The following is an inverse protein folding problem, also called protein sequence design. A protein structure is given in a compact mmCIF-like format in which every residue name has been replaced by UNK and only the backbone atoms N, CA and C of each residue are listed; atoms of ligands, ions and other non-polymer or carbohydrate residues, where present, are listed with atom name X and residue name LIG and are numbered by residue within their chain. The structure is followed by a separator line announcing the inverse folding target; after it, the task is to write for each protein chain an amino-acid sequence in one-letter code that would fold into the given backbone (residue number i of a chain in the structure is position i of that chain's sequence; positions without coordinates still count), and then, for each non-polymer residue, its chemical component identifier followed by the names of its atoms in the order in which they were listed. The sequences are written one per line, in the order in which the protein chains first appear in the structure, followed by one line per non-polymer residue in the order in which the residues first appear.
data_IF_101099779053
#
_entry.id   IF_101099779053
#
_cell.length_a   1.000
_cell.length_b   1.000
_cell.length_c   1.000
_cell.angle_alpha   90.00
_cell.angle_beta   90.00
_cell.angle_gamma   90.00
#
_symmetry.space_group_name_H-M   'P 1'
#
loop_
_entity.id
_entity.type
_entity.pdbx_description
1 polymer ?
#
# COMPACT_ATOMS: atom_id res chain seq x y z
N UNK A 1 -4.59 13.09 -10.29
CA UNK A 1 -3.49 12.06 -9.82
C UNK A 1 -2.14 11.95 -9.92
N UNK A 2 -1.55 12.01 -8.68
CA UNK A 2 -0.01 12.46 -8.33
C UNK A 2 0.59 11.54 -10.00
N UNK A 3 1.47 12.12 -10.62
CA UNK A 3 2.58 11.49 -11.59
C UNK A 3 3.95 11.56 -11.14
N UNK A 4 4.18 12.49 -10.54
CA UNK A 4 5.65 12.53 -10.08
C UNK A 4 5.87 11.98 -8.53
N UNK A 5 6.04 10.99 -8.30
CA UNK A 5 6.62 10.30 -6.92
C UNK A 5 8.17 10.31 -7.05
N UNK A 6 9.20 11.07 -6.86
CA UNK A 6 10.49 10.98 -6.47
C UNK A 6 10.86 9.69 -5.49
N UNK A 7 10.17 10.14 -4.23
CA UNK A 7 10.01 9.52 -2.97
C UNK A 7 8.86 9.68 -2.73
N UNK A 8 8.89 8.77 -1.62
CA UNK A 8 7.43 8.10 -0.40
C UNK A 8 7.71 9.02 0.62
N UNK A 9 8.02 10.23 1.18
CA UNK A 9 8.16 10.88 2.61
C UNK A 9 6.93 10.82 3.42
N UNK A 10 7.40 11.32 4.53
CA UNK A 10 5.83 11.77 5.09
C UNK A 10 5.34 12.98 5.30
N UNK A 11 6.09 13.57 4.91
CA UNK A 11 5.40 15.15 4.19
C UNK A 11 4.66 15.14 3.56
N UNK A 12 5.35 13.83 2.03
CA UNK A 12 4.10 13.36 1.26
C UNK A 12 2.88 12.87 1.51
N UNK A 13 3.15 12.62 2.19
CA UNK A 13 2.08 11.54 2.77
C UNK A 13 1.35 12.35 3.69
N UNK A 14 1.45 13.08 4.21
CA UNK A 14 0.45 14.19 4.99
C UNK A 14 -0.56 14.91 4.08
N UNK A 15 0.73 15.15 3.26
CA UNK A 15 -0.09 16.08 2.22
C UNK A 15 -1.12 15.79 1.37
N UNK A 16 -1.22 14.53 0.86
CA UNK A 16 -1.74 13.72 0.19
C UNK A 16 -2.93 13.17 0.94
N UNK A 17 -2.56 12.81 2.06
CA UNK A 17 -3.44 12.10 2.94
C UNK A 17 -4.20 12.98 3.42
N UNK A 18 -4.06 14.39 4.09
CA UNK A 18 -4.87 15.58 4.05
C UNK A 18 -5.24 14.90 5.76
N UNK A 19 -6.50 14.78 6.30
CA UNK A 19 -7.53 14.50 7.46
C UNK A 19 -7.02 12.78 7.59
N UNK A 20 -6.05 12.07 7.09
CA UNK A 20 -6.02 10.55 7.65
C UNK A 20 -5.45 10.32 8.84
N UNK A 21 -4.07 11.39 8.51
CA UNK A 21 -3.38 11.19 9.82
C UNK A 21 -3.82 12.98 10.75
N UNK A 22 -3.98 12.42 12.10
CA UNK A 22 -4.14 12.99 13.22
C UNK A 22 -2.50 13.71 13.42
N UNK A 23 -2.97 15.56 13.68
CA UNK A 23 -2.46 15.98 13.97
C UNK A 23 -0.63 16.25 14.77
N UNK A 24 -1.31 14.93 15.61
CA UNK A 24 -0.09 14.45 16.89
C UNK A 24 0.34 13.26 16.08
N UNK A 25 0.44 12.26 15.00
CA UNK A 25 1.07 10.77 14.98
C UNK A 25 2.62 11.85 14.44
N UNK A 26 3.06 10.97 14.16
CA UNK A 26 4.65 11.80 14.55
C UNK A 26 4.93 11.35 13.33
N UNK A 27 6.11 11.69 13.03
CA UNK A 27 6.71 11.39 11.34
C UNK A 27 7.76 9.94 11.32
N UNK A 28 7.95 9.69 12.89
CA UNK A 28 8.38 8.65 12.86
C UNK A 28 7.54 7.73 12.35
N UNK A 29 6.51 7.57 13.19
CA UNK A 29 5.36 6.71 12.59
C UNK A 29 5.01 6.88 11.07
N UNK A 30 4.55 7.78 10.73
CA UNK A 30 4.83 7.67 9.42
C UNK A 30 5.74 6.92 8.76
N UNK A 31 6.95 6.98 8.98
CA UNK A 31 8.18 6.43 8.13
C UNK A 31 8.08 5.08 8.56
N UNK A 32 7.95 4.50 9.55
CA UNK A 32 7.52 3.31 10.13
C UNK A 32 6.56 2.43 9.12
N UNK A 33 5.63 3.31 8.64
CA UNK A 33 4.02 2.69 7.99
C UNK A 33 4.63 2.89 6.36
N UNK A 34 5.56 3.86 5.81
CA UNK A 34 6.21 3.91 4.66
C UNK A 34 6.98 2.95 4.27
N UNK A 35 7.67 2.22 5.33
CA UNK A 35 8.61 0.71 5.25
C UNK A 35 7.47 -0.37 4.87
N UNK A 36 6.79 -0.51 5.97
CA UNK A 36 5.80 -1.82 5.80
C UNK A 36 5.21 -2.10 4.61
N UNK A 37 4.72 -0.74 3.82
CA UNK A 37 4.16 -0.41 2.57
C UNK A 37 4.59 -0.68 1.52
N UNK A 38 5.98 -0.50 1.67
CA UNK A 38 7.25 -0.88 0.89
C UNK A 38 7.28 -1.96 0.52
N UNK A 39 7.76 -2.81 1.73
CA UNK A 39 7.93 -4.25 2.22
C UNK A 39 6.62 -4.88 1.51
N UNK A 40 5.27 -4.49 1.86
CA UNK A 40 4.00 -4.80 0.79
C UNK A 40 3.71 -4.80 -0.53
N UNK A 41 4.17 -3.67 -0.72
CA UNK A 41 4.26 -3.33 -2.62
C UNK A 41 5.37 -4.32 -3.36
N UNK A 42 6.65 -4.65 -2.85
CA UNK A 42 7.47 -5.65 -3.38
C UNK A 42 7.14 -7.25 -2.96
N UNK A 43 6.36 -7.44 -1.57
CA UNK A 43 5.91 -8.58 -2.09
C UNK A 43 4.79 -8.70 -2.68
N UNK A 44 4.26 -8.01 -3.26
CA UNK A 44 2.97 -8.14 -3.88
C UNK A 44 3.08 -8.18 -5.67
N UNK A 45 4.95 -7.79 -5.66
CA UNK A 45 5.30 -8.14 -6.93
C UNK A 45 5.70 -6.89 -7.85
N UNK A 46 4.95 -5.41 -7.16
CA UNK A 46 4.83 -4.15 -7.77
C UNK A 46 6.04 -3.82 -8.59
N UNK A 47 5.77 -3.32 -10.15
CA UNK A 47 6.87 -3.13 -10.66
C UNK A 47 7.16 -1.57 -10.44
N UNK A 48 8.38 -1.43 -10.46
CA UNK A 48 9.11 0.01 -9.76
C UNK A 48 8.44 0.74 -11.09
N UNK A 49 8.63 0.82 -11.61
CA UNK A 49 7.77 2.11 -13.02
C UNK A 49 6.89 0.39 -14.09
N UNK A 50 6.24 1.64 -14.55
CA UNK A 50 5.05 1.35 -15.95
C UNK A 50 4.94 2.21 -16.90
N UNK A 51 4.81 1.95 -18.03
CA UNK A 51 4.26 3.10 -18.86
C UNK A 51 3.16 2.54 -19.65
N UNK A 52 2.15 4.16 -18.77
CA UNK A 52 1.03 3.69 -19.66
C UNK A 52 0.75 5.25 -20.52
N UNK A 53 0.34 5.33 -22.19
CA UNK A 53 0.20 6.04 -22.83
C UNK A 53 1.24 7.05 -23.01
N UNK A 54 2.77 6.29 -23.29
CA UNK A 54 3.85 7.08 -23.69
C UNK A 54 4.40 7.99 -22.11
N UNK A 55 3.63 7.73 -20.75
CA UNK A 55 4.06 7.93 -19.89
C UNK A 55 4.79 7.30 -19.10
N UNK A 56 5.78 7.11 -18.60
CA UNK A 56 6.08 6.75 -17.28
C UNK A 56 5.77 6.73 -15.84
N UNK A 57 5.13 5.90 -15.55
CA UNK A 57 5.00 5.97 -13.79
C UNK A 57 5.46 4.96 -13.34
N UNK A 58 5.67 5.68 -11.52
CA UNK A 58 6.63 5.23 -10.70
C UNK A 58 5.40 4.12 -9.51
N UNK A 59 4.79 2.69 -10.40
CA UNK A 59 4.23 1.97 -9.94
C UNK A 59 4.44 1.39 -8.34
N UNK A 60 5.52 1.09 -8.12
CA UNK A 60 5.63 0.68 -6.75
C UNK A 60 5.62 1.79 -5.70
N UNK A 61 5.92 3.24 -5.61
CA UNK A 61 5.77 4.57 -5.39
C UNK A 61 4.46 4.68 -5.17
N UNK A 62 3.91 4.76 -6.27
CA UNK A 62 2.42 4.60 -5.36
C UNK A 62 1.58 3.63 -5.19
N UNK A 63 1.98 2.02 -5.14
CA UNK A 63 1.85 1.24 -4.43
C UNK A 63 1.96 1.47 -3.03
N UNK A 64 3.08 1.58 -2.48
CA UNK A 64 3.60 2.18 -1.00
C UNK A 64 2.68 3.49 -0.40
N UNK A 65 2.65 4.31 -1.36
CA UNK A 65 1.82 5.68 -0.99
C UNK A 65 0.64 5.25 -0.19
N UNK A 66 -0.37 4.81 -1.68
CA UNK A 66 -1.27 3.89 -1.39
C UNK A 66 -2.23 3.10 -0.09
N UNK A 67 -0.99 2.39 -0.07
CA UNK A 67 -0.83 1.41 1.13
C UNK A 67 -0.52 1.91 2.79
N UNK A 68 0.21 2.55 2.65
CA UNK A 68 0.55 3.81 3.72
C UNK A 68 -0.31 4.55 4.16
N UNK A 69 -1.24 4.82 3.56
CA UNK A 69 -2.24 6.05 3.72
C UNK A 69 -3.23 5.41 4.08
N UNK A 70 -3.49 3.66 3.14
CA UNK A 70 -4.50 2.87 3.64
C UNK A 70 -4.07 2.52 4.93
N UNK A 71 -3.16 1.62 5.46
CA UNK A 71 -2.72 1.73 6.71
C UNK A 71 -3.17 2.80 7.87
N UNK A 72 -2.79 3.80 7.49
CA UNK A 72 -2.91 4.63 8.71
C UNK A 72 -4.71 5.02 8.62
N UNK A 73 -5.30 4.87 7.21
CA UNK A 73 -7.15 4.86 7.34
C UNK A 73 -7.50 4.07 8.04
N UNK A 74 -7.11 2.33 8.44
CA UNK A 74 -7.77 1.43 9.31
C UNK A 74 -6.77 1.68 10.68
N UNK A 75 -6.09 1.93 10.98
CA UNK A 75 -5.17 2.27 12.21
C UNK A 75 -6.40 3.80 13.13
N UNK A 76 -6.55 4.53 12.47
CA UNK A 76 -7.54 5.58 13.13
C UNK A 76 -8.85 5.30 13.13
N UNK A 77 -9.19 4.20 12.82
CA UNK A 77 -10.58 3.49 13.38
C UNK A 77 -10.39 2.52 14.50
N UNK A 78 -8.79 1.97 14.80
CA UNK A 78 -9.09 1.15 15.93
C UNK A 78 -7.75 1.77 16.75
N UNK A 79 -8.48 2.55 17.44
CA UNK A 79 -7.29 3.61 18.46
C UNK A 79 -6.03 3.22 19.05
N UNK A 80 -5.32 4.02 19.10
CA UNK A 80 -4.03 4.03 19.73
C UNK A 80 -3.34 3.03 20.35
N UNK A 81 -1.99 2.99 20.01
CA UNK A 81 -1.07 1.78 20.49
C UNK A 81 -0.30 1.16 19.14
N UNK A 82 0.85 1.57 19.09
CA UNK A 82 1.94 1.23 17.71
C UNK A 82 3.01 0.65 18.82
N UNK A 83 2.75 -0.71 19.15
CA UNK A 83 4.14 -1.51 19.52
C UNK A 83 3.40 -3.19 19.59
N UNK A 84 4.26 -4.21 18.29
CA UNK A 84 4.29 -5.25 18.19
C UNK A 84 3.30 -5.97 17.79
N UNK A 85 1.52 -5.36 18.49
CA UNK A 85 0.22 -6.01 18.22
C UNK A 85 -0.40 -6.11 17.10
N UNK A 86 0.33 -4.86 16.10
CA UNK A 86 -0.20 -4.66 15.02
C UNK A 86 0.27 -5.40 13.45
N UNK A 87 2.17 -5.33 14.01
CA UNK A 87 2.51 -6.59 13.16
C UNK A 87 1.99 -7.75 13.01
N UNK A 88 1.45 -8.16 14.31
CA UNK A 88 0.62 -9.64 14.57
C UNK A 88 -1.10 -9.53 13.49
N UNK A 89 -1.32 -8.91 13.78
CA UNK A 89 -2.95 -7.93 12.83
C UNK A 89 -2.63 -7.99 11.20
N UNK A 90 -1.37 -7.58 10.84
CA UNK A 90 -1.15 -7.63 9.78
C UNK A 90 -0.84 -8.28 8.87
N UNK A 91 0.06 -9.11 10.13
CA UNK A 91 0.31 -10.73 9.50
C UNK A 91 -0.12 -11.92 9.58
N UNK A 92 -1.49 -11.81 10.24
CA UNK A 92 -3.02 -12.79 10.33
C UNK A 92 -4.00 -11.89 8.89
N UNK A 93 -3.67 -10.88 8.51
CA UNK A 93 -4.82 -10.01 7.59
C UNK A 93 -3.80 -10.74 6.20
N UNK A 94 -2.50 -10.79 6.21
CA UNK A 94 -2.15 -11.27 5.29
C UNK A 94 -1.88 -13.39 5.08
N UNK A 95 -1.79 -13.78 6.29
CA UNK A 95 -2.02 -15.32 6.22
C UNK A 95 -3.27 -15.56 5.93
N UNK A 96 -4.21 -14.65 5.54
CA UNK A 96 -5.66 -15.25 4.80
C UNK A 96 -5.80 -14.71 3.89
N UNK A 97 -5.74 -15.83 2.85
CA UNK A 97 -5.09 -15.38 1.16
C UNK A 97 -6.83 -14.98 0.84
N UNK A 98 -7.97 -15.31 1.53
CA UNK A 98 -8.92 -14.97 0.85
C UNK A 98 -9.53 -13.13 2.00
N UNK A 99 -8.88 -12.69 2.78
CA UNK A 99 -8.84 -11.41 3.06
C UNK A 99 -8.49 -9.78 2.62
N UNK A 100 -8.75 -10.07 1.30
CA UNK A 100 -9.07 -8.60 0.29
C UNK A 100 -9.98 -7.72 0.13
N UNK A 101 -11.02 -8.36 1.00
CA UNK A 101 -12.06 -7.37 2.17
C UNK A 101 -11.44 -6.18 2.58
N UNK A 102 -10.29 -6.24 2.93
CA UNK A 102 -9.86 -5.56 4.51
C UNK A 102 -9.09 -4.15 3.25
N UNK A 103 -9.08 -3.90 1.81
CA UNK A 103 -8.62 -3.06 1.18
C UNK A 103 -9.82 -2.54 1.09
N UNK A 104 -10.84 -2.93 0.87
CA UNK A 104 -12.05 -2.30 0.63
C UNK A 104 -12.58 -1.19 2.06
N UNK A 105 -11.60 -1.54 2.46
CA UNK A 105 -12.43 -0.46 4.16
C UNK A 105 -11.82 1.15 3.81
N UNK A 106 -11.03 1.61 3.00
CA UNK A 106 -11.02 2.43 2.81
C UNK A 106 -10.85 2.53 1.24
N UNK A 107 -11.07 4.10 0.80
CA UNK A 107 -10.47 4.74 -1.11
C UNK A 107 -9.20 4.67 -1.24
N UNK A 108 -8.39 4.08 -0.15
CA UNK A 108 -6.34 3.92 -0.58
C UNK A 108 -6.61 2.86 -0.64
N UNK A 109 -6.91 1.73 0.03
CA UNK A 109 -7.16 0.48 0.04
C UNK A 109 -7.80 -0.04 -1.75
N UNK A 110 -8.32 0.64 -2.22
CA UNK A 110 -8.99 0.58 -3.39
C UNK A 110 -8.12 0.78 -4.90
N UNK A 111 -7.78 1.80 -4.10
CA UNK A 111 -6.47 2.62 -5.38
C UNK A 111 -5.28 1.58 -5.24
N UNK A 112 -4.62 1.06 -3.99
CA UNK A 112 -3.65 -0.09 -4.15
C UNK A 112 -4.50 -1.29 -5.03
N UNK A 113 -5.39 -1.89 -4.46
CA UNK A 113 -6.30 -2.74 -5.13
C UNK A 113 -6.24 -2.67 -6.81
N UNK A 114 -6.48 -1.63 -6.90
CA UNK A 114 -6.88 -1.43 -8.20
C UNK A 114 -5.16 -1.49 -9.30
N UNK A 115 -3.76 -0.84 -8.38
CA UNK A 115 -2.59 -0.97 -9.16
C UNK A 115 -2.23 -2.64 -8.81
N UNK A 116 -2.11 -3.16 -7.70
CA UNK A 116 -2.14 -4.71 -7.27
C UNK A 116 -2.69 -5.73 -8.91
N UNK A 117 -4.06 -5.33 -9.23
CA UNK A 117 -4.84 -5.93 -10.39
C UNK A 117 -4.06 -5.39 -11.44
N UNK A 118 -3.39 -4.45 -11.51
CA UNK A 118 -3.68 -4.57 -13.06
C UNK A 118 -1.48 -4.26 -13.09
N UNK A 119 -0.57 -4.54 -12.34
CA UNK A 119 0.40 -4.37 -12.31
C UNK A 119 1.63 -5.55 -11.84
N UNK A 120 1.00 -5.66 -10.29
CA UNK A 120 1.22 -6.73 -9.72
C UNK A 120 0.56 -8.26 -9.66
N UNK A 121 0.87 -9.11 -9.03
CA UNK A 121 0.49 -10.58 -8.78
C UNK A 121 -1.12 -10.90 -8.74
N UNK A 122 -1.76 -9.70 -8.44
CA UNK A 122 -2.99 -9.80 -8.96
C UNK A 122 -4.33 -9.97 -10.27
N UNK A 123 -2.92 -10.30 -11.16
CA UNK A 123 -3.38 -10.79 -12.07
C UNK A 123 -2.81 -12.38 -12.51
N UNK A 124 -2.43 -13.44 -11.77
CA UNK A 124 -1.89 -14.51 -12.08
C UNK A 124 -2.78 -15.74 -11.83
N UNK A 125 -4.17 -15.92 -13.68
CA UNK A 125 -4.27 -17.60 -12.82
C UNK A 125 -2.49 -18.11 -12.59
N UNK A 126 -3.03 -19.45 -11.73
CA UNK A 126 -2.23 -19.96 -11.74
C UNK A 126 -1.71 -21.02 -13.11
N UNK A 127 -2.14 -20.33 -14.41
CA UNK A 127 -1.50 -21.18 -15.17
C UNK A 127 0.35 -21.60 -15.26
N UNK A 128 0.00 -22.81 -14.25
CA UNK A 128 1.20 -23.95 -14.85
C UNK A 128 1.85 -23.86 -16.38
N UNK A 129 2.38 -23.10 -17.17
CA UNK A 129 3.00 -23.89 -18.54
C UNK A 129 3.77 -24.92 -18.50
N UNK A 130 2.86 -26.03 -18.36
CA UNK A 130 3.51 -27.53 -18.75
C UNK A 130 3.80 -27.08 -20.13
N UNK A 131 5.40 -27.27 -20.23
CA UNK A 131 5.93 -27.70 -21.63
C UNK A 131 5.10 -28.69 -22.23
N UNK A 132 4.87 -29.09 -23.55
CA UNK A 132 4.76 -29.95 -24.01
C UNK A 132 5.61 -30.33 -25.38
#
# INVERSE_FOLDING_TARGET
MVTDIDEVTPALVRTIGGDTFDKKTSDETIAALIDQANLIALTDSMPETATINNKVLPIEKMATLYMTLHLASVIGKSGRGITAEKVDVLERHYADTTSKGWLNSSRWGLLYLWLYRRFGDGQTPRMAVIPH
#
